data_IF_076011133720
#
_entry.id   IF_076011133720
#
_cell.length_a   1.000
_cell.length_b   1.000
_cell.length_c   1.000
_cell.angle_alpha   90.00
_cell.angle_beta   90.00
_cell.angle_gamma   90.00
#
_symmetry.space_group_name_H-M   'P 1'
#
loop_
_entity.id
_entity.type
_entity.pdbx_description
1 polymer ?
#
# COMPACT_ATOMS: atom_id res chain seq x y z
N UNK A 1 -28.24 6.17 5.51
CA UNK A 1 -27.24 7.64 4.78
C UNK A 1 -25.96 6.90 4.87
N UNK A 2 -25.77 6.23 3.75
CA UNK A 2 -23.88 6.32 3.60
C UNK A 2 -23.26 6.68 4.10
N UNK A 3 -22.34 6.08 5.15
CA UNK A 3 -20.97 7.37 5.65
C UNK A 3 -20.60 8.43 4.90
N UNK A 4 -20.26 9.51 5.32
CA UNK A 4 -19.52 10.74 4.51
C UNK A 4 -18.17 10.05 5.19
N UNK A 5 -16.96 10.85 4.00
CA UNK A 5 -15.42 11.10 4.72
C UNK A 5 -15.37 11.43 6.41
N UNK A 6 -14.34 11.05 7.07
CA UNK A 6 -14.25 11.98 8.05
C UNK A 6 -12.68 12.30 7.90
N UNK A 7 -12.12 13.47 8.60
CA UNK A 7 -11.28 14.28 8.71
C UNK A 7 -10.10 13.41 8.07
N UNK A 8 -9.75 12.70 8.89
CA UNK A 8 -8.47 11.51 8.53
C UNK A 8 -8.90 11.03 7.37
N UNK A 9 -9.58 10.32 7.18
CA UNK A 9 -10.23 9.47 5.78
C UNK A 9 -10.02 10.05 4.92
N UNK A 10 -10.31 11.83 4.73
CA UNK A 10 -10.05 13.06 3.86
C UNK A 10 -8.45 13.04 2.99
N UNK A 11 -8.08 13.45 4.65
CA UNK A 11 -6.39 13.63 4.76
C UNK A 11 -5.78 12.84 4.08
N UNK A 12 -5.43 10.95 4.70
CA UNK A 12 -5.41 10.04 3.99
C UNK A 12 -5.56 9.91 2.22
N UNK A 13 -6.98 10.13 2.34
CA UNK A 13 -6.84 9.81 0.94
C UNK A 13 -6.39 11.21 -0.50
N UNK A 14 -6.26 12.38 0.10
CA UNK A 14 -5.57 13.01 -0.55
C UNK A 14 -4.29 13.05 -0.99
N UNK A 15 -3.44 12.89 0.55
CA UNK A 15 -2.12 12.62 0.67
C UNK A 15 -1.85 11.41 -0.30
N UNK A 16 -2.34 10.05 -0.33
CA UNK A 16 -1.95 8.84 -1.35
C UNK A 16 -2.49 9.39 -2.89
N UNK A 17 -3.82 10.17 -3.49
CA UNK A 17 -4.06 10.69 -4.55
C UNK A 17 -2.79 11.81 -5.35
N UNK A 18 -2.43 12.34 -4.16
CA UNK A 18 -0.71 13.00 -4.12
C UNK A 18 0.18 12.51 -4.51
N UNK A 19 0.39 11.40 -3.66
CA UNK A 19 1.77 10.74 -4.07
C UNK A 19 2.14 9.77 -5.58
N UNK A 20 0.77 9.82 -6.15
CA UNK A 20 0.40 8.93 -7.37
C UNK A 20 0.01 10.30 -8.58
N UNK A 21 -0.22 11.57 -8.65
CA UNK A 21 -0.47 12.46 -9.22
C UNK A 21 0.08 12.58 -10.41
N UNK A 22 1.66 12.01 -10.93
CA UNK A 22 2.00 11.67 -12.08
C UNK A 22 2.14 10.64 -12.89
N UNK A 23 1.68 9.64 -12.20
CA UNK A 23 1.40 8.32 -12.39
C UNK A 23 0.41 8.32 -13.38
N UNK A 24 0.32 6.97 -14.53
CA UNK A 24 -0.57 7.14 -15.96
C UNK A 24 -2.02 6.90 -15.49
N UNK A 25 -2.76 7.19 -15.99
CA UNK A 25 -3.91 7.68 -15.42
C UNK A 25 -5.12 6.27 -15.02
N UNK A 26 -4.88 5.22 -15.56
CA UNK A 26 -5.92 3.95 -15.36
C UNK A 26 -5.34 3.16 -13.94
N UNK A 27 -3.53 2.83 -14.04
CA UNK A 27 -3.22 2.66 -13.01
C UNK A 27 -3.00 3.27 -11.57
N UNK A 28 -3.11 4.65 -11.37
CA UNK A 28 -2.84 5.09 -10.41
C UNK A 28 -4.56 5.15 -9.60
N UNK A 29 -5.58 4.94 -10.05
CA UNK A 29 -7.03 4.87 -8.91
C UNK A 29 -7.01 3.44 -9.14
N UNK A 30 -6.54 2.35 -9.23
CA UNK A 30 -6.35 1.06 -8.57
C UNK A 30 -5.90 1.13 -7.91
N UNK A 31 -4.47 1.81 -7.51
CA UNK A 31 -3.12 1.69 -6.83
C UNK A 31 -3.93 2.67 -5.51
N UNK A 32 -4.61 3.87 -5.75
CA UNK A 32 -5.26 4.52 -4.60
C UNK A 32 -6.33 3.75 -4.22
N UNK A 33 -7.26 2.93 -5.00
CA UNK A 33 -8.68 2.35 -4.40
C UNK A 33 -7.53 1.00 -3.48
N UNK A 34 -6.76 0.49 -3.41
CA UNK A 34 -6.13 -0.51 -2.76
C UNK A 34 -5.37 0.02 -1.90
N UNK A 35 -4.11 1.21 -1.69
CA UNK A 35 -4.05 1.99 -0.61
C UNK A 35 -5.10 2.47 0.61
N UNK A 36 -6.13 3.10 -0.02
CA UNK A 36 -7.21 3.17 0.99
C UNK A 36 -8.30 1.28 1.36
N UNK A 37 -8.18 1.08 1.17
CA UNK A 37 -8.64 -0.47 1.55
C UNK A 37 -7.32 -1.07 2.40
N UNK A 38 -6.32 -0.77 1.93
CA UNK A 38 -5.39 -1.18 2.71
C UNK A 38 -5.09 -0.60 4.27
N UNK A 39 -5.16 0.59 4.09
CA UNK A 39 -5.08 1.60 5.33
C UNK A 39 -6.34 1.88 6.49
N UNK A 40 -7.91 1.73 6.05
CA UNK A 40 -8.96 1.15 6.46
C UNK A 40 -9.13 0.23 7.22
N UNK A 41 -8.15 -0.99 7.32
CA UNK A 41 -8.29 -2.46 7.80
C UNK A 41 -7.11 -1.86 9.75
N UNK A 42 -6.53 -0.36 9.32
CA UNK A 42 -5.93 0.10 10.85
C UNK A 42 -6.84 0.94 11.64
N UNK A 43 -8.12 1.20 10.54
CA UNK A 43 -9.06 2.12 11.49
C UNK A 43 -10.54 0.87 11.60
N UNK A 44 -10.82 0.06 11.27
CA UNK A 44 -12.36 -1.32 11.67
C UNK A 44 -11.50 -1.72 12.99
N UNK A 45 -12.66 -2.08 13.44
CA UNK A 45 -12.48 -3.00 14.79
C UNK A 45 -11.57 -4.27 14.77
N UNK A 46 -10.61 -3.86 15.59
CA UNK A 46 -9.23 -4.95 15.82
C UNK A 46 -7.84 -4.34 14.77
N UNK A 47 -8.16 -3.14 14.34
CA UNK A 47 -7.11 -2.68 14.05
C UNK A 47 -6.47 -1.31 14.84
N UNK A 48 -5.07 -1.21 14.65
CA UNK A 48 -4.35 -0.06 15.75
C UNK A 48 -4.67 1.16 16.18
N UNK A 49 -5.72 1.91 14.71
CA UNK A 49 -5.77 2.87 14.78
C UNK A 49 -7.68 2.77 15.51
N UNK A 50 -8.26 2.12 15.43
CA UNK A 50 -9.63 1.73 15.98
C UNK A 50 -10.39 2.42 16.98
N UNK A 51 -9.21 2.53 17.80
CA UNK A 51 -9.60 3.25 19.55
C UNK A 51 -9.56 5.05 19.28
N UNK A 52 -8.92 5.21 18.33
CA UNK A 52 -8.24 6.77 18.56
C UNK A 52 -8.73 7.70 17.72
N UNK A 53 -9.05 6.55 15.91
CA UNK A 53 -9.54 7.29 14.51
C UNK A 53 -9.96 6.16 14.34
N UNK A 54 -11.37 5.85 14.63
CA UNK A 54 -12.43 4.67 14.03
C UNK A 54 -13.11 5.42 12.47
N UNK A 55 -12.33 4.73 11.17
CA UNK A 55 -12.99 5.00 10.21
C UNK A 55 -14.84 4.05 10.01
N UNK A 56 -15.49 4.60 9.12
CA UNK A 56 -16.57 3.36 8.61
C UNK A 56 -16.00 2.83 7.34
N UNK A 57 -16.81 1.38 7.97
CA UNK A 57 -16.74 0.36 6.62
C UNK A 57 -16.70 0.67 5.42
N UNK A 58 -16.02 0.90 4.31
CA UNK A 58 -16.32 1.11 3.08
C UNK A 58 -15.80 0.60 2.05
N UNK A 59 -16.47 0.33 0.89
CA UNK A 59 -15.35 -0.44 -0.48
C UNK A 59 -14.68 0.87 -0.81
N UNK A 60 -13.67 0.86 -1.05
CA UNK A 60 -13.09 2.00 -2.07
C UNK A 60 -12.53 1.27 -3.42
N UNK A 61 -13.75 1.46 -4.39
CA UNK A 61 -13.59 1.21 -6.10
C UNK A 61 -12.81 2.35 -6.68
N UNK A 62 -12.19 1.78 -7.88
CA UNK A 62 -11.78 2.91 -8.86
C UNK A 62 -12.94 4.02 -8.98
N UNK A 63 -14.24 3.64 -9.29
CA UNK A 63 -15.17 4.68 -9.39
C UNK A 63 -15.27 5.22 -8.26
N UNK A 64 -15.42 4.89 -6.72
CA UNK A 64 -15.53 5.63 -5.69
C UNK A 64 -14.55 6.60 -5.60
N UNK A 65 -13.32 5.80 -5.51
CA UNK A 65 -12.25 7.14 -5.31
C UNK A 65 -12.06 8.52 -6.76
N UNK A 66 -12.67 8.15 -7.91
CA UNK A 66 -12.83 8.86 -9.26
C UNK A 66 -13.69 10.09 -8.72
N UNK A 67 -14.80 9.37 -8.41
CA UNK A 67 -15.65 10.58 -7.67
C UNK A 67 -15.46 11.42 -6.43
N UNK A 68 -14.93 10.78 -5.57
CA UNK A 68 -14.62 11.33 -4.13
C UNK A 68 -13.09 12.36 -5.16
N UNK A 69 -12.28 12.53 -5.67
CA UNK A 69 -11.36 13.11 -5.88
C UNK A 69 -12.17 14.44 -6.80
N UNK A 70 -13.23 14.00 -7.74
CA UNK A 70 -13.96 14.77 -8.33
C UNK A 70 -14.39 15.95 -7.86
N UNK A 71 -15.34 15.26 -6.33
CA UNK A 71 -15.83 16.09 -5.54
C UNK A 71 -15.46 16.99 -4.75
N UNK A 72 -14.12 16.40 -4.50
CA UNK A 72 -13.34 17.33 -3.36
C UNK A 72 -12.84 18.79 -4.68
N UNK A 73 -12.42 18.99 -5.59
CA UNK A 73 -12.01 19.32 -6.68
C UNK A 73 -13.07 20.34 -7.14
N UNK A 74 -13.91 19.93 -7.55
CA UNK A 74 -15.86 20.63 -7.65
C UNK A 74 -16.04 21.05 -5.88
N UNK A 75 -15.78 22.32 -5.32
CA UNK A 75 -16.73 23.24 -4.29
C UNK A 75 -17.75 22.30 -4.42
N UNK A 76 -18.94 21.68 -4.54
CA UNK A 76 -20.70 21.83 -4.15
C UNK A 76 -21.20 20.81 -4.72
N UNK A 77 -21.21 19.80 -5.59
CA UNK A 77 -21.55 18.67 -5.69
C UNK A 77 -22.24 17.85 -5.48
N UNK A 78 -23.13 17.61 -4.87
CA UNK A 78 -24.02 16.36 -4.12
C UNK A 78 -23.28 15.08 -4.33
N UNK A 79 -23.14 14.56 -3.33
CA UNK A 79 -21.78 13.27 -2.69
C UNK A 79 -22.88 12.49 -2.95
N UNK A 80 -22.89 11.40 -4.07
CA UNK A 80 -22.98 10.07 -4.38
C UNK A 80 -22.90 9.61 -3.39
N UNK A 81 -23.69 8.60 -2.93
CA UNK A 81 -23.39 7.48 -1.40
C UNK A 81 -22.83 6.66 -1.71
N UNK A 82 -21.84 6.09 -0.77
CA UNK A 82 -21.05 4.65 -1.00
C UNK A 82 -21.89 3.73 -0.83
N UNK A 83 -21.43 2.60 -1.01
CA UNK A 83 -22.65 1.36 -0.91
C UNK A 83 -21.47 1.02 0.16
N UNK A 84 -22.94 -0.11 0.94
CA UNK A 84 -22.34 -0.12 2.65
C UNK A 84 -21.47 -1.09 1.86
N UNK A 85 -20.38 -2.10 2.72
CA UNK A 85 -20.00 -3.24 2.66
C UNK A 85 -21.12 -4.59 2.85
N UNK A 86 -21.92 -5.14 1.90
CA UNK A 86 -22.61 -6.19 1.59
C UNK A 86 -21.58 -7.37 0.92
N UNK A 87 -21.17 -8.42 1.50
CA UNK A 87 -20.51 -9.43 1.29
C UNK A 87 -19.65 -9.63 -0.14
N UNK A 88 -18.84 -9.62 -0.39
CA UNK A 88 -17.95 -10.23 -1.29
C UNK A 88 -16.84 -10.00 -1.48
N UNK A 89 -15.59 -10.37 -0.45
CA UNK A 89 -14.08 -10.56 -0.73
C UNK A 89 -13.33 -10.88 -1.97
N UNK A 90 -13.08 -10.22 -2.57
CA UNK A 90 -12.05 -10.55 -3.91
C UNK A 90 -11.44 -9.10 -4.38
N UNK A 91 -10.40 -8.83 -3.54
CA UNK A 91 -9.11 -8.32 -3.89
C UNK A 91 -7.83 -8.71 -3.41
N UNK A 92 -7.28 -9.96 -2.99
CA UNK A 92 -6.56 -10.73 -2.31
C UNK A 92 -5.06 -10.58 -3.22
N UNK A 93 -4.88 -10.18 -4.71
CA UNK A 93 -3.44 -10.17 -4.66
C UNK A 93 -2.80 -9.35 -5.43
N UNK A 94 -3.63 -8.06 -5.55
CA UNK A 94 -3.14 -6.68 -5.78
C UNK A 94 -2.65 -5.76 -4.17
N UNK A 95 -3.47 -6.47 -3.21
CA UNK A 95 -3.48 -5.89 -1.84
C UNK A 95 -1.65 -6.50 -1.47
N UNK A 96 -0.89 -7.66 -1.75
CA UNK A 96 -0.29 -8.83 -1.24
C UNK A 96 1.09 -7.59 -2.26
N UNK A 97 0.93 -6.92 -2.88
CA UNK A 97 1.79 -6.79 -3.72
C UNK A 97 2.34 -5.13 -3.26
N UNK A 98 1.32 -4.30 -3.25
CA UNK A 98 1.49 -3.25 -2.35
C UNK A 98 2.02 -3.10 -1.00
N UNK A 99 1.24 -4.29 -0.08
CA UNK A 99 2.16 -4.74 1.12
C UNK A 99 3.45 -5.06 1.16
N UNK A 100 3.75 -5.47 0.59
CA UNK A 100 5.03 -5.95 -0.40
C UNK A 100 6.05 -4.68 -0.60
N UNK A 101 5.47 -3.82 -1.52
CA UNK A 101 6.23 -2.37 -1.60
C UNK A 101 6.50 -1.33 -0.23
N UNK A 102 5.61 -1.68 0.33
CA UNK A 102 5.56 -1.14 2.09
C UNK A 102 6.47 -1.47 2.75
N UNK A 103 6.38 -2.88 2.98
CA UNK A 103 7.86 -3.43 3.79
C UNK A 103 9.01 -3.47 2.79
N UNK A 104 9.17 -3.77 1.34
CA UNK A 104 10.42 -3.24 1.12
C UNK A 104 11.09 -1.44 1.32
N UNK A 105 10.02 -0.26 1.19
CA UNK A 105 10.42 0.50 1.54
C UNK A 105 10.97 0.47 3.22
N UNK A 106 9.88 0.25 3.86
CA UNK A 106 10.35 0.72 5.27
C UNK A 106 11.85 -0.46 5.51
N UNK A 107 11.86 -2.07 5.18
CA UNK A 107 13.20 -2.04 5.12
C UNK A 107 14.60 -1.41 4.56
N UNK A 108 14.27 -0.59 3.56
CA UNK A 108 15.49 -0.05 2.69
C UNK A 108 15.59 1.48 3.80
N UNK A 109 14.69 1.58 4.31
CA UNK A 109 14.88 3.28 5.14
C UNK A 109 15.63 2.49 6.58
N UNK A 110 15.37 1.11 6.86
CA UNK A 110 16.14 0.75 7.96
C UNK A 110 17.92 0.23 7.85
N UNK A 111 18.27 0.46 6.07
CA UNK A 111 19.78 -0.02 5.19
C UNK A 111 20.27 1.31 5.45
N UNK A 112 19.20 2.33 5.00
CA UNK A 112 19.68 3.38 4.83
C UNK A 112 20.57 4.02 5.92
N UNK A 113 20.24 3.90 7.13
CA UNK A 113 20.53 4.34 8.22
C UNK A 113 21.77 3.81 9.22
N UNK A 114 21.90 2.54 8.35
CA UNK A 114 22.66 2.32 9.21
C UNK A 114 24.51 1.79 8.31
N UNK A 115 25.24 2.36 8.86
CA UNK A 115 26.71 2.41 8.07
C UNK A 115 26.89 1.20 8.10
N UNK A 116 26.89 0.19 7.26
CA UNK A 116 27.64 -1.51 6.69
C UNK A 116 28.69 -1.54 6.61
N UNK A 117 28.96 -2.45 7.54
CA UNK A 117 30.74 -2.66 7.82
C UNK A 117 31.19 -3.57 6.59
N UNK A 118 32.31 -2.47 5.93
CA UNK A 118 32.81 -3.29 4.60
C UNK A 118 32.98 -4.54 4.87
N UNK A 119 32.32 -5.69 4.09
CA UNK A 119 32.40 -6.73 3.68
C UNK A 119 33.49 -7.16 3.44
N UNK A 120 34.86 -7.64 4.39
CA UNK A 120 36.19 -8.28 3.64
C UNK A 120 36.31 -8.72 2.37
N UNK A 121 36.86 -8.57 1.51
CA UNK A 121 36.99 -9.03 0.01
C UNK A 121 37.77 -10.78 0.28
N UNK A 122 38.24 -11.12 1.49
CA UNK A 122 38.17 -12.03 1.77
C UNK A 122 37.13 -13.64 1.95
N UNK A 123 35.65 -12.98 2.05
CA UNK A 123 34.65 -13.67 2.22
C UNK A 123 33.94 -13.58 1.15
N UNK A 124 34.19 -12.82 -0.09
CA UNK A 124 33.72 -13.00 -1.40
C UNK A 124 34.50 -14.73 -2.31
N UNK A 125 35.47 -14.30 -2.05
CA UNK A 125 36.44 -15.58 -2.57
C UNK A 125 36.15 -16.87 -1.76
N UNK A 126 35.73 -16.99 -0.35
CA UNK A 126 35.61 -18.16 0.23
C UNK A 126 33.83 -17.99 -0.97
N UNK A 127 33.46 -17.75 -0.75
CA UNK A 127 31.96 -18.01 -1.27
C UNK A 127 31.70 -18.31 -2.82
N UNK A 128 32.64 -17.84 -3.56
CA UNK A 128 32.88 -17.98 -4.45
C UNK A 128 33.76 -19.63 -4.70
N UNK A 129 34.48 -19.85 -4.03
CA UNK A 129 35.44 -21.50 -3.80
C UNK A 129 34.56 -22.59 -3.45
N UNK A 130 33.54 -22.17 -2.63
CA UNK A 130 32.42 -22.85 -2.56
C UNK A 130 30.98 -23.14 -3.73
N UNK A 131 31.05 -22.31 -4.54
CA UNK A 131 30.06 -22.50 -5.35
C UNK A 131 30.37 -23.19 -6.16
N UNK A 132 32.16 -23.02 -6.50
CA UNK A 132 32.94 -23.86 -7.37
C UNK A 132 32.77 -25.39 -7.34
N UNK A 133 32.87 -25.35 -6.38
CA UNK A 133 32.86 -27.07 -5.34
C UNK A 133 31.55 -27.99 -5.69
N UNK A 134 30.51 -26.84 -5.35
CA UNK A 134 29.29 -27.51 -5.37
C UNK A 134 28.64 -27.44 -7.27
N UNK A 135 28.87 -27.08 -8.14
CA UNK A 135 28.94 -27.38 -9.45
C UNK A 135 29.69 -28.42 -9.76
N UNK A 136 30.94 -28.34 -9.64
CA UNK A 136 32.03 -29.54 -9.78
C UNK A 136 31.41 -31.15 -9.02
N UNK A 137 30.45 -31.23 -8.02
CA UNK A 137 30.24 -32.48 -7.62
C UNK A 137 28.75 -32.25 -8.39
N UNK A 138 28.00 -31.84 -8.84
CA UNK A 138 26.90 -31.65 -9.60
C UNK A 138 27.05 -32.13 -11.01
N UNK A 139 27.90 -32.01 -11.38
CA UNK A 139 28.73 -32.38 -13.04
C UNK A 139 28.82 -34.44 -12.54
N UNK A 140 28.72 -34.57 -11.88
CA UNK A 140 29.71 -36.29 -11.66
C UNK A 140 27.90 -36.89 -11.44
#
# INVERSE_FOLDING_TARGET
MAPTYNESEIAKFTEVVRDHLLENKFSKWVYIAVTMTIEQTRHLEGGDLFVSDPWPGRKYTVKACRNKWYYLGKKGGLEEAHTPVADELAIPDLMHQVWAKEKEEEMLSIFYGTDFPEIPEGIFKEIEAELERKKAMQAQ
#
